data_IF_718727303317
#
_entry.id   IF_718727303317
#
_cell.length_a   1.000
_cell.length_b   1.000
_cell.length_c   1.000
_cell.angle_alpha   90.00
_cell.angle_beta   90.00
_cell.angle_gamma   90.00
#
_symmetry.space_group_name_H-M   'P 1'
#
loop_
_entity.id
_entity.type
_entity.pdbx_description
1 polymer ?
#
# COMPACT_ATOMS: atom_id res chain seq x y z
N UNK A 1 -9.24 4.43 30.22
CA UNK A 1 -9.54 3.12 29.95
C UNK A 1 -9.48 3.50 28.40
N UNK A 2 -8.07 2.72 27.88
CA UNK A 2 -8.46 2.96 26.08
C UNK A 2 -9.38 2.08 25.72
N UNK A 3 -10.36 1.47 25.10
CA UNK A 3 -11.18 0.44 24.75
C UNK A 3 -10.47 0.32 23.79
N UNK A 4 -9.94 -0.63 23.83
CA UNK A 4 -9.20 -1.16 22.19
C UNK A 4 -10.38 -1.81 21.44
N UNK A 5 -10.59 -1.33 20.62
CA UNK A 5 -11.73 -1.99 19.42
C UNK A 5 -11.08 -2.91 18.59
N UNK A 6 -12.04 -4.09 18.31
CA UNK A 6 -11.41 -5.18 17.37
C UNK A 6 -11.80 -4.37 15.89
N UNK A 7 -10.76 -5.01 15.16
CA UNK A 7 -11.17 -4.12 13.40
C UNK A 7 -10.41 -5.61 12.27
N UNK A 8 -10.98 -5.78 10.98
CA UNK A 8 -10.62 -6.62 10.48
C UNK A 8 -9.64 -5.85 9.68
N UNK A 9 -9.13 -6.43 8.60
CA UNK A 9 -7.97 -6.25 7.81
C UNK A 9 -8.60 -6.70 6.08
N UNK A 10 -8.59 -6.49 5.12
CA UNK A 10 -9.10 -7.36 3.92
C UNK A 10 -7.24 -6.64 2.53
N UNK A 11 -6.37 -7.78 2.29
CA UNK A 11 -5.45 -7.84 1.90
C UNK A 11 -5.41 -8.39 0.55
N UNK A 12 -5.49 -7.56 -0.90
CA UNK A 12 -5.95 -8.07 -2.56
C UNK A 12 -4.16 -7.98 -2.83
N UNK A 13 -3.76 -8.81 -3.53
CA UNK A 13 -2.96 -9.43 -4.05
C UNK A 13 -3.04 -9.48 -5.78
N UNK A 14 -2.12 -9.10 -6.41
CA UNK A 14 -1.88 -9.58 -7.56
C UNK A 14 -1.64 -11.03 -7.65
N UNK A 15 -1.22 -11.54 -9.15
CA UNK A 15 -1.03 -12.56 -9.84
C UNK A 15 0.73 -12.80 -9.61
N UNK A 16 1.68 -11.62 -9.46
CA UNK A 16 2.98 -11.54 -9.12
C UNK A 16 3.04 -11.54 -7.42
N UNK A 17 2.17 -11.70 -6.25
CA UNK A 17 1.97 -11.58 -5.14
C UNK A 17 2.27 -10.47 -4.60
N UNK A 18 2.32 -9.20 -5.60
CA UNK A 18 2.27 -7.71 -4.71
C UNK A 18 1.45 -7.52 -4.20
N UNK A 19 1.18 -7.18 -2.78
CA UNK A 19 -0.01 -6.00 -2.39
C UNK A 19 -0.48 -4.93 -3.09
N UNK A 20 -1.78 -5.26 -3.41
CA UNK A 20 -2.36 -3.78 -4.23
C UNK A 20 -3.38 -3.33 -3.31
N UNK A 21 -3.81 -3.55 -2.71
CA UNK A 21 -5.42 -3.07 -1.99
C UNK A 21 -4.92 -3.47 -0.25
N UNK A 22 -5.04 -2.56 0.34
CA UNK A 22 -5.09 -2.98 2.03
C UNK A 22 -6.50 -2.27 2.60
N UNK A 23 -7.25 -2.79 2.90
CA UNK A 23 -8.76 -2.56 3.69
C UNK A 23 -8.86 -2.39 4.85
N UNK A 24 -9.18 -1.75 5.98
CA UNK A 24 -9.18 -1.39 7.10
C UNK A 24 -10.48 -1.57 7.63
N UNK A 25 -11.35 -2.11 8.13
CA UNK A 25 -12.93 -2.18 8.75
C UNK A 25 -12.40 -1.91 10.50
N UNK A 26 -12.86 -0.85 11.15
CA UNK A 26 -13.55 -1.04 12.35
C UNK A 26 -14.48 -0.32 12.61
N UNK A 27 -14.99 -0.05 13.98
CA UNK A 27 -16.56 0.68 14.21
C UNK A 27 -16.36 2.31 13.78
N UNK A 28 -14.97 2.93 14.53
CA UNK A 28 -14.57 4.21 14.40
C UNK A 28 -13.97 4.79 13.39
N UNK A 29 -13.53 3.77 12.56
CA UNK A 29 -12.70 4.35 11.49
C UNK A 29 -12.57 3.18 10.49
N UNK A 30 -12.50 3.71 9.04
CA UNK A 30 -12.55 2.90 7.78
C UNK A 30 -11.86 3.46 6.57
N UNK A 31 -10.41 3.03 6.35
CA UNK A 31 -9.87 3.29 5.01
C UNK A 31 -9.24 2.46 4.20
N UNK A 32 -9.18 2.99 3.30
CA UNK A 32 -8.32 2.01 1.98
C UNK A 32 -7.01 2.66 1.65
N UNK A 33 -6.16 1.41 1.17
CA UNK A 33 -5.00 2.21 0.57
C UNK A 33 -4.59 1.35 -0.37
N UNK A 34 -4.59 1.69 -1.94
CA UNK A 34 -4.28 1.17 -2.92
C UNK A 34 -2.68 1.46 -3.26
N UNK A 35 -2.33 0.39 -3.72
CA UNK A 35 -0.92 0.27 -4.36
C UNK A 35 -0.61 0.11 -5.45
N UNK A 36 -0.19 1.15 -6.40
CA UNK A 36 -0.09 0.91 -7.78
C UNK A 36 1.35 0.45 -8.18
N UNK A 37 1.41 -1.18 -8.64
CA UNK A 37 2.62 -1.50 -8.69
C UNK A 37 3.18 -0.89 -10.38
N UNK A 38 4.35 -0.98 -10.72
CA UNK A 38 4.70 -0.57 -12.00
C UNK A 38 4.71 -1.94 -13.02
N UNK A 39 4.45 -1.68 -14.15
CA UNK A 39 4.41 -2.48 -15.06
C UNK A 39 5.60 -2.88 -15.17
N UNK A 40 5.89 -4.87 -15.21
CA UNK A 40 6.81 -5.52 -16.18
C UNK A 40 7.91 -5.33 -14.41
N UNK A 41 7.54 -5.18 -12.94
CA UNK A 41 8.46 -5.26 -12.00
C UNK A 41 7.73 -5.25 -10.90
N UNK A 42 7.64 -5.76 -9.69
CA UNK A 42 7.41 -5.25 -8.16
C UNK A 42 7.78 -4.27 -7.53
N UNK A 43 7.99 -3.43 -8.07
CA UNK A 43 7.88 -1.44 -7.53
C UNK A 43 6.47 -1.11 -7.42
N UNK A 44 6.29 -0.64 -6.48
CA UNK A 44 4.98 -0.30 -6.23
C UNK A 44 5.01 1.18 -4.91
N UNK A 45 4.15 1.97 -5.26
CA UNK A 45 3.98 3.05 -4.16
C UNK A 45 2.65 3.46 -4.59
N UNK A 46 1.84 4.13 -3.92
CA UNK A 46 0.38 4.79 -3.63
C UNK A 46 0.76 5.71 -4.94
N UNK A 47 1.60 6.61 -5.08
CA UNK A 47 1.22 7.06 -6.42
C UNK A 47 2.55 6.72 -7.34
N UNK A 48 1.69 5.72 -8.12
CA UNK A 48 2.84 4.87 -9.01
C UNK A 48 3.95 5.38 -10.44
N UNK A 49 4.28 6.74 -9.91
CA UNK A 49 5.15 7.33 -11.09
C UNK A 49 6.28 6.92 -10.92
N UNK A 50 6.55 6.93 -12.48
CA UNK A 50 7.77 5.94 -13.06
C UNK A 50 9.12 6.25 -12.37
N UNK A 51 9.20 7.37 -11.89
CA UNK A 51 9.94 8.39 -11.68
C UNK A 51 10.52 8.05 -10.01
N UNK A 52 9.50 6.88 -9.38
CA UNK A 52 9.88 7.28 -8.01
C UNK A 52 11.25 6.06 -7.81
N UNK A 53 11.46 5.19 -8.56
CA UNK A 53 13.08 4.56 -8.33
C UNK A 53 14.16 4.76 -8.95
N UNK A 54 15.23 4.90 -8.48
CA UNK A 54 16.69 4.62 -9.01
C UNK A 54 16.58 3.46 -10.21
N UNK A 55 17.95 3.77 -10.82
CA UNK A 55 18.48 2.48 -11.59
C UNK A 55 18.61 1.33 -10.85
N UNK A 56 18.92 1.10 -9.49
CA UNK A 56 19.07 -0.02 -9.04
C UNK A 56 17.70 -0.87 -8.08
N UNK A 57 16.49 0.21 -8.23
CA UNK A 57 15.19 0.29 -7.65
C UNK A 57 14.65 0.25 -6.07
N UNK A 58 16.07 1.29 -5.87
CA UNK A 58 15.83 2.63 -4.40
C UNK A 58 14.49 3.47 -4.73
N UNK A 59 13.36 3.04 -3.72
CA UNK A 59 12.80 4.27 -3.67
C UNK A 59 13.14 6.02 -3.35
N UNK A 60 13.43 6.76 -4.16
CA UNK A 60 13.82 8.30 -4.51
C UNK A 60 13.19 9.15 -3.45
N UNK A 61 11.92 9.22 -2.99
CA UNK A 61 11.25 9.98 -2.49
C UNK A 61 10.33 8.90 -1.72
N UNK A 62 10.14 9.69 -0.07
CA UNK A 62 8.87 8.79 0.52
C UNK A 62 7.98 10.02 1.29
N UNK A 63 7.17 10.12 0.34
CA UNK A 63 6.21 11.29 0.37
C UNK A 63 5.56 10.67 2.09
N UNK A 64 4.72 11.39 2.77
CA UNK A 64 4.24 11.19 4.12
C UNK A 64 4.79 10.70 5.26
N UNK A 65 6.04 11.33 6.33
CA UNK A 65 6.14 10.59 7.44
C UNK A 65 5.54 11.38 8.27
#
# INVERSE_FOLDING_TARGET
MNLLEPYQQIYIYDTGSNLVCLSHQAQSNAWQQTIGIHPNSNRGTENNNPNNFDANGNLLNLDNI
#
